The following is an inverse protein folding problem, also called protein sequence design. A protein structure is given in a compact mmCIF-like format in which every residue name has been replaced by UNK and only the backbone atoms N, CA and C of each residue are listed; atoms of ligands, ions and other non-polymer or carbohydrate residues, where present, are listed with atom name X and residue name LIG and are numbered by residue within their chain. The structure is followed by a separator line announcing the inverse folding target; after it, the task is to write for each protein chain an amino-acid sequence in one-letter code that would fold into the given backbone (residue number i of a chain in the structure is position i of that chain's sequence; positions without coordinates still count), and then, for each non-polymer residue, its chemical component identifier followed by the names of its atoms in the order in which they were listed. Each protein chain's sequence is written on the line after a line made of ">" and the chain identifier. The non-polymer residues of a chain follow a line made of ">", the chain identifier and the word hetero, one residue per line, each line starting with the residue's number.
data_IF_911027527633
#
_entry.id   IF_911027527633
#
_cell.length_a   1.000
_cell.length_b   1.000
_cell.length_c   1.000
_cell.angle_alpha   90.00
_cell.angle_beta   90.00
_cell.angle_gamma   90.00
#
_symmetry.space_group_name_H-M   'P 1'
#
loop_
_entity.id
_entity.type
_entity.pdbx_description
1 polymer ?
#
# COMPACT_ATOMS: atom_id res chain seq x y z
N UNK A 1 -9.86 23.93 -1.28
CA UNK A 1 -8.31 23.50 -0.94
C UNK A 1 -8.20 22.54 -0.94
N UNK A 2 -7.57 21.74 -1.47
CA UNK A 2 -7.13 20.24 -1.47
C UNK A 2 -5.98 20.20 -0.65
N UNK A 3 -6.29 19.50 0.48
CA UNK A 3 -5.02 19.47 1.48
C UNK A 3 -4.74 18.37 0.36
N UNK A 4 -3.05 18.86 0.23
CA UNK A 4 -1.86 17.91 -0.11
C UNK A 4 -1.79 16.88 1.04
N UNK A 5 -2.53 15.93 0.71
CA UNK A 5 -2.20 14.53 1.99
C UNK A 5 -0.75 13.83 1.54
N UNK A 6 0.30 14.33 1.45
CA UNK A 6 1.63 13.96 1.18
C UNK A 6 1.47 12.27 2.23
N UNK A 7 1.68 11.18 1.31
CA UNK A 7 2.55 10.21 1.64
C UNK A 7 3.14 10.34 2.92
N UNK A 8 2.84 10.01 4.30
CA UNK A 8 3.81 10.17 5.08
C UNK A 8 4.51 8.71 5.27
N UNK A 9 5.81 8.42 4.76
CA UNK A 9 6.54 7.28 4.78
C UNK A 9 6.85 6.70 6.41
N UNK A 10 6.68 6.17 6.24
CA UNK A 10 6.97 5.42 8.18
C UNK A 10 7.66 3.99 7.69
N UNK A 11 8.41 3.53 6.38
CA UNK A 11 8.79 2.61 6.10
C UNK A 11 10.15 2.33 6.63
N UNK A 12 11.13 3.63 6.33
CA UNK A 12 12.23 3.64 7.00
C UNK A 12 12.09 3.29 8.64
N UNK A 13 10.83 3.37 10.01
CA UNK A 13 10.78 3.40 10.49
C UNK A 13 10.63 2.14 11.11
N UNK A 14 9.53 1.54 10.42
CA UNK A 14 9.25 -0.06 10.38
C UNK A 14 10.45 -0.92 10.21
N UNK A 15 10.86 -0.55 8.97
CA UNK A 15 12.58 -1.03 8.57
C UNK A 15 13.20 -1.44 9.78
N UNK A 16 13.57 0.22 10.53
CA UNK A 16 14.64 0.12 11.27
C UNK A 16 14.01 -0.86 12.94
N UNK A 17 12.64 -0.92 13.26
CA UNK A 17 11.75 -1.97 13.92
C UNK A 17 12.02 -3.15 13.81
N UNK A 18 11.70 -3.47 12.97
CA UNK A 18 11.01 -5.02 11.92
C UNK A 18 12.47 -5.99 11.89
N UNK A 19 13.20 -4.78 11.02
CA UNK A 19 14.19 -5.84 10.26
C UNK A 19 13.51 -5.64 8.86
N UNK A 20 14.38 -5.99 7.83
CA UNK A 20 14.38 -6.09 6.33
C UNK A 20 13.15 -7.31 6.15
N UNK A 21 13.46 -8.26 6.83
CA UNK A 21 12.56 -9.62 6.30
C UNK A 21 11.11 -9.56 7.36
N UNK A 22 11.28 -8.58 8.39
CA UNK A 22 10.24 -8.35 9.37
C UNK A 22 9.52 -7.18 8.79
N UNK A 23 9.73 -6.52 8.05
CA UNK A 23 8.93 -5.46 7.31
C UNK A 23 8.25 -6.01 6.11
N UNK A 24 9.19 -6.64 5.43
CA UNK A 24 8.62 -7.61 4.40
C UNK A 24 7.67 -8.59 4.71
N UNK A 25 7.32 -9.27 5.97
CA UNK A 25 6.35 -10.14 6.29
C UNK A 25 5.38 -9.36 6.61
N UNK A 26 5.34 -7.73 7.52
CA UNK A 26 4.13 -7.41 7.45
C UNK A 26 3.56 -6.75 6.53
N UNK A 27 4.05 -6.27 5.54
CA UNK A 27 3.81 -5.96 3.95
C UNK A 27 3.04 -7.22 3.24
N UNK A 28 3.34 -7.91 3.24
CA UNK A 28 2.32 -9.52 2.95
C UNK A 28 1.66 -9.92 3.72
N UNK A 29 1.42 -9.66 4.78
CA UNK A 29 0.37 -10.05 5.68
C UNK A 29 -0.85 -8.89 5.92
N UNK A 30 -0.07 -7.56 5.51
CA UNK A 30 -1.42 -7.08 5.00
C UNK A 30 -1.81 -6.72 3.55
N UNK A 31 -1.41 -7.11 2.48
CA UNK A 31 -1.49 -7.53 1.35
C UNK A 31 -2.54 -8.64 1.19
N UNK A 32 -1.92 -10.03 1.87
CA UNK A 32 -2.73 -11.24 2.01
C UNK A 32 -3.99 -10.78 2.82
N UNK A 33 -4.16 -10.21 3.60
CA UNK A 33 -5.28 -9.40 4.32
C UNK A 33 -6.40 -9.10 3.63
N UNK A 34 -6.11 -8.22 2.28
CA UNK A 34 -7.00 -7.04 1.51
C UNK A 34 -7.32 -7.57 0.20
N UNK A 35 -6.23 -8.84 -0.13
CA UNK A 35 -6.58 -9.44 -1.75
C UNK A 35 -7.90 -10.10 -1.89
N UNK A 36 -8.08 -9.75 -2.78
CA UNK A 36 -9.28 -10.89 -3.57
C UNK A 36 -8.29 -12.32 -3.83
N UNK A 37 -8.98 -13.47 -3.09
CA UNK A 37 -8.62 -14.63 -3.13
C UNK A 37 -8.60 -15.73 -4.34
N UNK A 38 -9.26 -15.10 -5.20
CA UNK A 38 -9.89 -15.46 -6.45
C UNK A 38 -8.42 -14.97 -7.93
N UNK A 39 -8.35 -13.54 -7.72
CA UNK A 39 -7.52 -12.89 -8.20
C UNK A 39 -6.34 -12.17 -8.16
N UNK A 40 -6.20 -12.49 -6.95
CA UNK A 40 -4.82 -12.68 -6.28
C UNK A 40 -4.30 -11.26 -6.38
N UNK A 41 -5.29 -10.32 -6.85
CA UNK A 41 -4.57 -8.58 -6.50
C UNK A 41 -5.91 -8.32 -5.61
N UNK A 42 -5.48 -7.05 -4.77
CA UNK A 42 -6.60 -6.20 -4.13
C UNK A 42 -7.40 -6.03 -5.44
N UNK A 43 -8.65 -5.64 -5.21
CA UNK A 43 -9.84 -5.13 -6.08
C UNK A 43 -10.46 -4.48 -4.48
N UNK A 44 -11.74 -3.50 -5.45
CA UNK A 44 -12.24 -2.31 -4.66
C UNK A 44 -13.33 -3.26 -4.09
N UNK A 45 -13.76 -4.26 -4.42
CA UNK A 45 -14.57 -4.62 -3.61
C UNK A 45 -13.90 -5.56 -2.47
N UNK A 46 -12.87 -5.88 -2.64
CA UNK A 46 -11.73 -7.21 -1.51
C UNK A 46 -11.20 -5.72 -0.71
N UNK A 47 -10.90 -5.06 -1.37
CA UNK A 47 -10.44 -3.75 -0.32
C UNK A 47 -11.60 -3.42 0.46
N UNK A 48 -12.49 -2.85 -0.06
CA UNK A 48 -14.22 -2.44 0.92
C UNK A 48 -14.16 -3.30 1.88
N UNK A 49 -14.78 -4.76 1.41
CA UNK A 49 -14.98 -6.19 2.20
C UNK A 49 -14.18 -5.89 3.41
N UNK A 50 -12.67 -5.99 3.02
CA UNK A 50 -11.81 -6.36 4.12
C UNK A 50 -11.10 -5.08 4.69
N UNK A 51 -11.05 -4.48 4.54
CA UNK A 51 -10.87 -2.86 5.39
C UNK A 51 -12.00 -2.58 6.74
N UNK A 52 -12.84 -3.01 6.63
CA UNK A 52 -14.06 -3.51 7.62
C UNK A 52 -13.39 -3.89 8.81
N UNK A 53 -12.58 -5.14 8.29
CA UNK A 53 -12.05 -6.30 9.22
C UNK A 53 -10.90 -5.03 10.07
N UNK A 54 -10.32 -4.12 9.64
CA UNK A 54 -9.35 -3.22 10.51
C UNK A 54 -9.94 -2.11 10.70
N UNK A 55 -11.08 -2.32 11.37
CA UNK A 55 -11.87 -1.19 11.74
C UNK A 55 -12.15 -0.04 11.22
N UNK A 56 -11.93 -0.41 9.77
CA UNK A 56 -12.08 1.04 8.33
C UNK A 56 -13.38 1.05 8.06
N UNK A 57 -14.66 0.40 8.48
CA UNK A 57 -15.97 0.83 8.79
C UNK A 57 -16.64 1.70 7.96
N UNK A 58 -16.10 2.86 8.29
CA UNK A 58 -16.38 4.24 8.30
C UNK A 58 -15.64 4.97 6.97
N UNK A 59 -15.19 4.32 6.00
CA UNK A 59 -14.14 4.83 4.61
C UNK A 59 -15.87 4.65 3.45
N UNK A 60 -15.54 5.76 3.01
CA UNK A 60 -16.69 6.12 2.00
C UNK A 60 -15.94 5.57 0.39
N UNK A 61 -17.15 4.70 -0.41
CA UNK A 61 -16.61 4.55 -1.44
C UNK A 61 -16.03 5.49 -2.17
N UNK A 62 -16.04 6.64 -2.17
CA UNK A 62 -14.74 8.01 -2.76
C UNK A 62 -13.81 7.94 -1.54
N UNK A 63 -13.95 7.58 -0.27
CA UNK A 63 -12.40 7.46 0.23
C UNK A 63 -11.64 6.80 -0.29
N UNK A 64 -12.24 5.02 -0.32
CA UNK A 64 -11.75 3.87 -1.12
C UNK A 64 -11.22 4.07 -2.74
N UNK A 65 -11.90 4.52 -3.35
CA UNK A 65 -11.80 5.11 -4.75
C UNK A 65 -10.28 6.19 -4.31
N UNK A 66 -9.39 5.43 -4.44
CA UNK A 66 -8.03 6.44 -4.39
C UNK A 66 -7.89 7.20 -5.86
N UNK A 67 -7.46 8.49 -5.44
CA UNK A 67 -7.76 9.55 -6.71
C UNK A 67 -7.14 8.97 -8.05
N UNK A 68 -7.34 8.84 -9.37
CA UNK A 68 -6.37 8.39 -10.49
C UNK A 68 -5.04 8.68 -10.11
N UNK A 69 -4.90 9.95 -9.77
CA UNK A 69 -3.45 10.47 -9.55
C UNK A 69 -3.09 9.86 -8.59
N UNK A 70 -3.76 9.38 -7.28
CA UNK A 70 -2.60 9.06 -6.61
C UNK A 70 -2.13 7.45 -7.10
N UNK A 71 -3.13 6.42 -7.44
CA UNK A 71 -2.58 5.22 -7.86
C UNK A 71 -1.57 5.17 -9.32
N UNK A 72 -1.51 6.25 -9.64
CA UNK A 72 -0.39 6.87 -11.07
C UNK A 72 0.65 6.89 -9.93
N UNK A 73 0.49 7.53 -9.29
CA UNK A 73 1.70 8.11 -8.29
C UNK A 73 2.43 7.27 -7.32
N UNK A 74 1.37 6.75 -7.02
CA UNK A 74 1.74 5.18 -6.59
C UNK A 74 2.64 4.00 -6.95
N UNK A 75 1.85 3.71 -8.59
CA UNK A 75 2.83 2.71 -9.37
C UNK A 75 4.17 3.84 -9.56
N UNK A 76 4.23 4.65 -9.86
CA UNK A 76 5.51 5.21 -10.13
C UNK A 76 6.76 4.97 -9.48
N UNK A 77 6.29 5.56 -8.27
CA UNK A 77 6.93 5.16 -6.76
C UNK A 77 7.53 4.06 -6.56
N UNK A 78 6.71 2.55 -6.63
CA UNK A 78 7.10 1.52 -6.51
C UNK A 78 7.74 1.10 -7.90
N UNK A 79 7.61 1.69 -9.06
CA UNK A 79 8.89 1.24 -10.04
C UNK A 79 9.90 2.13 -9.65
N UNK A 80 10.08 3.37 -9.40
CA UNK A 80 11.11 4.59 -9.21
C UNK A 80 11.78 3.85 -7.83
N UNK A 81 11.55 3.10 -6.71
CA UNK A 81 12.17 2.33 -5.87
C UNK A 81 12.52 0.82 -5.93
N UNK A 82 11.84 -0.08 -6.52
CA UNK A 82 12.50 -1.06 -7.59
C UNK A 82 13.96 -0.62 -8.36
N UNK A 83 13.68 0.80 -9.21
CA UNK A 83 14.77 0.82 -10.05
C UNK A 83 15.97 1.25 -9.21
N UNK A 84 16.02 2.01 -8.19
CA UNK A 84 17.04 2.62 -7.51
C UNK A 84 17.94 1.32 -6.33
N UNK A 85 16.60 0.12 -6.11
CA UNK A 85 17.33 -0.67 -5.51
C UNK A 85 18.65 -1.50 -6.49
N UNK A 86 17.89 -1.42 -7.80
CA UNK A 86 18.76 -2.62 -8.94
C UNK A 86 19.70 -1.80 -9.39
N UNK A 87 20.33 -0.38 -9.36
CA UNK A 87 21.27 0.12 -9.31
C UNK A 87 22.82 0.17 -8.43
N UNK A 88 22.68 -0.47 -7.31
CA UNK A 88 23.12 -0.69 -6.16
C UNK A 88 24.19 -2.00 -6.81
N UNK A 89 23.56 -2.88 -7.80
CA UNK A 89 24.01 -4.26 -7.89
C UNK A 89 24.59 -3.95 -9.56
N UNK A 90 25.09 -3.08 -10.18
CA UNK A 90 25.93 -3.15 -10.82
C UNK A 90 27.13 -2.12 -11.09
#
# INVERSE_FOLDING_TARGET
>A
MASSSNFEDFLPLMANKLGGDGLVGELCNGFNLLVDSEKGVITFDSLKKNSALLGLQDLSDDDLRLSPELMEESQFLLEEALLQEFKHYC
#
